data_IF_356503021361
#
_entry.id   IF_356503021361
#
_cell.length_a   1.000
_cell.length_b   1.000
_cell.length_c   1.000
_cell.angle_alpha   90.00
_cell.angle_beta   90.00
_cell.angle_gamma   90.00
#
_symmetry.space_group_name_H-M   'P 1'
#
loop_
_entity.id
_entity.type
_entity.pdbx_description
1 polymer ?
#
# COMPACT_ATOMS: atom_id res chain seq x y z
N UNK A 1 -17.67 0.84 -16.14
CA UNK A 1 -16.28 -0.34 -15.95
C UNK A 1 -16.10 0.18 -14.63
N UNK A 2 -15.86 -0.63 -13.78
CA UNK A 2 -15.47 -0.68 -12.53
C UNK A 2 -13.89 -0.43 -12.23
N UNK A 3 -13.22 0.02 -12.80
CA UNK A 3 -11.44 0.79 -12.85
C UNK A 3 -11.56 1.68 -11.84
N UNK A 4 -12.36 1.84 -10.45
CA UNK A 4 -12.08 2.11 -9.59
C UNK A 4 -10.97 2.10 -8.48
N UNK A 5 -10.88 0.23 -8.45
CA UNK A 5 -10.03 -0.06 -7.58
C UNK A 5 -9.49 -1.53 -8.05
N UNK A 6 -8.01 -1.89 -7.97
CA UNK A 6 -7.41 -3.19 -7.95
C UNK A 6 -7.00 -3.80 -6.20
N UNK A 7 -6.79 -4.70 -6.38
CA UNK A 7 -6.59 -5.65 -5.43
C UNK A 7 -5.23 -6.31 -5.48
N UNK A 8 -4.22 -6.48 -4.65
CA UNK A 8 -3.23 -6.91 -4.51
C UNK A 8 -2.84 -7.51 -3.60
N UNK A 9 -2.71 -9.24 -3.43
CA UNK A 9 -2.51 -9.99 -2.50
C UNK A 9 -1.43 -10.25 -2.45
N UNK A 10 -0.35 -10.39 -1.35
CA UNK A 10 0.32 -10.88 -0.53
C UNK A 10 0.64 -11.98 -0.18
N UNK A 11 -0.23 -12.39 0.22
CA UNK A 11 -0.43 -13.60 1.28
C UNK A 11 -0.26 -14.78 0.92
N UNK A 12 0.33 -15.10 -0.61
CA UNK A 12 1.24 -16.41 -0.89
C UNK A 12 2.83 -15.84 -1.02
N UNK A 13 3.59 -14.87 -0.90
CA UNK A 13 4.62 -14.37 -1.14
C UNK A 13 5.29 -14.71 0.16
N UNK A 14 6.16 -15.02 -0.48
CA UNK A 14 7.39 -15.85 0.24
C UNK A 14 8.03 -14.01 0.88
N UNK A 15 8.74 -13.77 1.68
CA UNK A 15 9.48 -12.54 2.01
C UNK A 15 10.49 -12.80 2.72
N UNK A 16 11.24 -13.95 3.16
CA UNK A 16 12.16 -14.22 3.77
C UNK A 16 13.44 -13.65 3.09
N UNK A 17 13.31 -13.80 1.70
CA UNK A 17 14.10 -13.33 0.86
C UNK A 17 14.43 -11.98 0.56
N UNK A 18 15.88 -11.23 0.16
CA UNK A 18 16.30 -10.10 -0.03
C UNK A 18 15.51 -9.49 -0.67
N UNK A 19 13.83 -9.61 -0.86
CA UNK A 19 13.66 -9.43 -1.97
C UNK A 19 13.40 -8.53 -3.19
N UNK A 20 14.52 -8.47 -4.52
CA UNK A 20 14.12 -7.44 -5.39
C UNK A 20 13.51 -6.07 -5.54
N UNK A 21 13.50 -4.99 -5.68
CA UNK A 21 13.07 -3.97 -5.56
C UNK A 21 12.23 -4.03 -7.22
N UNK A 22 12.77 -4.93 -8.57
CA UNK A 22 12.19 -5.53 -9.56
C UNK A 22 11.07 -6.52 -8.78
N UNK A 23 11.09 -7.29 -8.22
CA UNK A 23 10.02 -8.00 -7.94
C UNK A 23 8.52 -7.21 -7.40
N UNK A 24 8.96 -6.18 -6.49
CA UNK A 24 7.57 -5.70 -5.96
C UNK A 24 6.92 -4.39 -7.06
N UNK A 25 8.26 -4.23 -7.70
CA UNK A 25 7.31 -3.27 -9.28
C UNK A 25 7.15 -4.29 -10.24
N UNK A 26 7.38 -5.35 -10.58
CA UNK A 26 6.81 -6.88 -11.19
C UNK A 26 5.43 -6.60 -11.09
N UNK A 27 5.33 -6.76 -9.70
CA UNK A 27 4.13 -7.29 -8.54
C UNK A 27 3.08 -6.08 -8.93
N UNK A 28 3.39 -4.71 -8.65
CA UNK A 28 2.77 -3.89 -8.59
C UNK A 28 2.28 -3.31 -10.07
N UNK A 29 3.24 -2.92 -10.94
CA UNK A 29 3.47 -1.96 -11.81
C UNK A 29 2.32 -2.37 -12.94
N UNK A 30 2.05 -4.32 -13.36
CA UNK A 30 0.98 -4.22 -14.00
C UNK A 30 -0.65 -3.72 -13.36
N UNK A 31 -0.79 -4.16 -12.49
CA UNK A 31 -1.95 -3.74 -11.40
C UNK A 31 -2.24 -1.95 -11.82
N UNK A 32 -1.23 -1.07 -12.16
CA UNK A 32 -1.55 0.07 -12.21
C UNK A 32 -1.80 0.76 -13.57
N UNK A 33 -1.04 -0.10 -14.52
CA UNK A 33 -1.59 0.35 -16.05
C UNK A 33 -3.06 1.17 -16.69
N UNK A 34 -3.81 0.84 -15.09
CA UNK A 34 -4.95 1.11 -15.62
C UNK A 34 -5.41 2.07 -14.98
N UNK A 35 -4.30 3.24 -13.91
CA UNK A 35 -4.91 4.14 -13.18
C UNK A 35 -5.79 4.19 -12.21
N UNK A 36 -5.75 2.99 -11.42
CA UNK A 36 -6.85 2.66 -10.68
C UNK A 36 -6.75 3.72 -9.55
N UNK A 37 -8.11 4.56 -8.74
CA UNK A 37 -8.47 5.33 -7.71
C UNK A 37 -7.87 5.12 -6.72
N UNK A 38 -7.87 3.10 -6.30
CA UNK A 38 -7.89 2.50 -5.01
C UNK A 38 -7.23 1.37 -5.14
N UNK A 39 -6.09 1.37 -4.55
CA UNK A 39 -5.42 0.24 -4.15
C UNK A 39 -5.12 -0.57 -3.34
N UNK A 40 -5.95 -1.94 -2.88
CA UNK A 40 -5.90 -2.80 -1.83
C UNK A 40 -4.82 -3.66 -1.89
N UNK A 41 -4.43 -3.75 -0.90
CA UNK A 41 -3.12 -5.42 -0.20
C UNK A 41 -3.61 -5.92 0.57
N UNK A 42 -3.61 -6.86 -0.04
CA UNK A 42 -3.57 -7.94 1.32
C UNK A 42 -2.57 -8.80 1.52
N UNK A 43 -2.72 -9.62 2.68
CA UNK A 43 -1.36 -10.04 3.20
C UNK A 43 0.33 -9.70 3.52
N UNK A 44 -0.30 -8.05 3.45
CA UNK A 44 1.00 -7.49 2.93
C UNK A 44 1.91 -7.37 4.51
N UNK A 45 2.78 -7.92 4.56
CA UNK A 45 4.04 -7.47 5.92
C UNK A 45 4.65 -6.29 6.25
N UNK A 46 4.07 -6.01 7.50
CA UNK A 46 4.59 -4.63 7.90
C UNK A 46 5.94 -3.39 7.25
N UNK A 47 6.91 -5.11 7.52
CA UNK A 47 8.24 -4.43 6.91
C UNK A 47 8.29 -4.00 5.53
N UNK A 48 7.76 -4.80 4.71
CA UNK A 48 7.87 -4.80 3.22
C UNK A 48 6.87 -3.03 2.62
N UNK A 49 5.92 -3.15 3.81
CA UNK A 49 4.76 -1.96 2.93
C UNK A 49 5.75 -0.90 3.57
N UNK A 50 6.34 -0.53 4.61
CA UNK A 50 6.99 0.75 5.30
C UNK A 50 8.46 0.75 4.46
N UNK A 51 9.15 0.21 3.95
CA UNK A 51 10.29 -0.02 3.86
C UNK A 51 9.71 0.35 1.64
N UNK A 52 9.75 -0.38 1.28
CA UNK A 52 9.55 -0.33 -0.58
C UNK A 52 8.48 0.11 -1.05
N UNK A 53 7.47 -0.40 -0.89
CA UNK A 53 6.26 -0.55 -1.07
C UNK A 53 5.71 0.87 -1.18
N UNK A 54 5.79 1.28 -0.02
CA UNK A 54 5.27 2.58 -0.27
C UNK A 54 6.04 3.94 -0.57
N UNK A 55 7.57 4.00 -0.66
CA UNK A 55 8.33 4.42 -1.49
C UNK A 55 7.45 4.84 -3.05
N UNK A 56 7.42 3.14 -3.35
CA UNK A 56 7.20 3.30 -4.93
C UNK A 56 5.74 4.12 -5.07
N UNK A 57 4.70 3.71 -4.04
CA UNK A 57 3.48 3.95 -4.60
C UNK A 57 3.36 5.96 -4.41
N UNK A 58 4.25 6.19 -3.30
CA UNK A 58 4.02 7.87 -3.44
C UNK A 58 4.75 8.37 -4.53
N UNK A 59 5.81 7.53 -5.21
CA UNK A 59 6.25 7.98 -6.78
C UNK A 59 5.22 7.82 -8.12
N UNK A 60 5.01 7.52 -7.96
CA UNK A 60 3.11 6.83 -8.73
C UNK A 60 2.20 7.77 -8.46
N UNK A 61 2.00 9.09 -7.40
CA UNK A 61 1.35 9.58 -7.14
C UNK A 61 -0.13 9.05 -6.22
N UNK A 62 0.67 7.60 -5.47
CA UNK A 62 -0.39 7.53 -4.57
C UNK A 62 -0.39 7.90 -2.80
N UNK A 63 -1.20 7.67 -2.06
CA UNK A 63 -0.92 7.79 -0.34
C UNK A 63 -1.11 6.77 -0.37
N UNK A 64 -0.52 6.23 0.63
CA UNK A 64 -0.74 5.18 1.74
C UNK A 64 -1.49 4.76 2.93
N UNK A 65 -2.13 4.37 3.58
CA UNK A 65 -2.34 3.67 4.79
C UNK A 65 -2.33 2.39 4.81
N UNK A 66 -1.95 1.57 6.04
CA UNK A 66 -2.00 0.40 6.45
C UNK A 66 -2.37 0.20 8.06
N UNK A 67 -3.43 -0.75 7.89
CA UNK A 67 -3.90 -1.40 9.10
C UNK A 67 -2.87 -1.57 10.04
N UNK A 68 -2.75 -1.39 11.90
CA UNK A 68 -2.37 -1.64 12.61
C UNK A 68 -2.23 -3.56 12.47
N UNK A 69 -0.72 -3.61 12.73
CA UNK A 69 -0.48 -5.35 11.84
C UNK A 69 -0.16 -5.64 13.73
N UNK A 70 -0.72 -5.87 14.71
CA UNK A 70 -0.28 -6.82 15.82
C UNK A 70 -0.01 -8.01 15.53
N UNK A 71 -0.01 -9.09 14.57
CA UNK A 71 0.32 -9.89 13.73
C UNK A 71 1.16 -10.31 12.62
N UNK A 72 2.00 -9.22 12.31
CA UNK A 72 3.07 -9.82 11.35
C UNK A 72 2.43 -9.24 9.34
N UNK A 73 1.15 -9.76 9.14
CA UNK A 73 0.95 -9.58 7.92
C UNK A 73 -0.59 -9.19 7.88
N UNK A 74 -0.95 -8.18 6.95
CA UNK A 74 -2.14 -6.95 7.10
C UNK A 74 -2.48 -6.72 6.26
N UNK A 75 -3.70 -5.70 6.22
CA UNK A 75 -4.05 -4.97 5.04
C UNK A 75 -3.99 -3.67 4.77
N UNK A 76 -3.77 -3.46 3.25
CA UNK A 76 -3.19 -1.63 2.99
C UNK A 76 -4.07 -1.48 2.24
N UNK A 77 -3.85 -0.05 1.65
CA UNK A 77 -5.14 0.55 1.13
C UNK A 77 -3.76 1.98 0.60
N UNK A 78 -3.59 1.90 -1.06
CA UNK A 78 -3.60 3.10 -1.07
C UNK A 78 -4.29 3.92 -2.63
N UNK A 79 -4.41 5.47 -1.76
CA UNK A 79 -5.30 6.36 -2.94
C UNK A 79 -4.84 7.00 -3.64
N UNK A 80 -5.27 7.06 -4.97
CA UNK A 80 -4.75 8.40 -5.90
C UNK A 80 -4.67 9.88 -5.26
N UNK A 81 -3.84 10.72 -5.67
CA UNK A 81 -3.53 12.12 -4.90
C UNK A 81 -4.63 12.96 -4.90
N UNK A 82 -5.07 12.95 -6.48
CA UNK A 82 -6.34 13.49 -6.83
C UNK A 82 -7.58 13.20 -5.86
N UNK A 83 -7.88 11.86 -5.54
CA UNK A 83 -9.07 11.55 -5.31
C UNK A 83 -8.67 11.39 -3.34
N UNK A 84 -7.53 11.10 -2.82
CA UNK A 84 -7.39 11.28 -1.69
C UNK A 84 -6.96 12.75 -1.00
N UNK A 85 -7.18 13.84 -1.43
CA UNK A 85 -6.92 15.65 -1.50
C UNK A 85 -8.11 15.99 -1.43
N UNK A 86 -9.03 15.34 -2.76
CA UNK A 86 -10.63 15.99 -1.99
C UNK A 86 -11.07 15.33 -1.13
N UNK A 87 -11.02 14.49 -0.55
CA UNK A 87 -10.90 13.67 0.84
C UNK A 87 -10.74 14.42 2.16
N UNK A 88 -10.17 15.51 2.24
CA UNK A 88 -9.43 16.40 3.53
C UNK A 88 -10.13 17.87 3.78
N UNK A 89 -10.48 18.03 5.30
CA UNK A 89 -10.33 16.86 6.20
C UNK A 89 -11.55 16.97 7.33
N UNK A 90 -12.18 15.43 7.07
CA UNK A 90 -13.06 15.59 8.42
C UNK A 90 -12.22 14.99 9.08
N UNK A 91 -12.09 16.00 10.58
CA UNK A 91 -10.95 15.57 11.49
C UNK A 91 -10.88 14.44 12.03
N UNK A 92 -11.54 12.96 12.06
CA UNK A 92 -11.53 11.84 12.68
C UNK A 92 -10.91 10.51 11.86
N UNK A 93 -9.59 10.09 12.75
CA UNK A 93 -9.30 8.91 12.15
C UNK A 93 -9.27 8.68 11.15
N UNK A 94 -8.53 9.41 10.41
CA UNK A 94 -7.34 8.26 9.12
C UNK A 94 -6.63 7.53 10.12
N UNK A 95 -6.88 6.64 9.71
CA UNK A 95 -5.62 5.57 10.46
C UNK A 95 -4.43 5.89 9.88
N UNK A 96 -3.78 6.58 10.87
CA UNK A 96 -2.24 7.07 10.38
C UNK A 96 -1.29 6.09 11.21
N UNK A 97 -1.22 4.84 10.67
CA UNK A 97 -0.35 4.22 11.51
C UNK A 97 0.81 4.84 11.31
N UNK A 98 1.58 4.96 12.54
CA UNK A 98 2.65 5.77 12.37
C UNK A 98 3.84 4.45 12.18
N UNK A 99 5.12 4.94 11.66
CA UNK A 99 6.03 3.80 11.98
C UNK A 99 6.46 3.37 13.46
N UNK A 100 6.05 2.48 13.60
CA UNK A 100 6.76 2.53 15.29
C UNK A 100 7.92 2.91 15.86
N UNK A 101 8.03 3.16 16.46
CA UNK A 101 9.29 3.80 16.63
C UNK A 101 10.24 3.12 17.61
N UNK A 102 11.69 2.84 16.62
CA UNK A 102 13.10 2.26 17.13
C UNK A 102 13.03 2.62 18.48
N UNK A 103 12.34 1.70 19.31
CA UNK A 103 13.57 1.76 20.91
C UNK A 103 14.66 0.63 20.71
#
# INVERSE_FOLDING_TARGET
DYTDYVVIDFSKRDFDDDTSTDLDVKTISPNLESNPKFVYLEGIQERHYWGKIRSLMRGLGYKGYLEDLRHGRGKGIFIRNDVADLVKPYGGTVYRSKRPNPL
#
